data_IF_535265294594
#
_entry.id   IF_535265294594
#
_cell.length_a   1.000
_cell.length_b   1.000
_cell.length_c   1.000
_cell.angle_alpha   90.00
_cell.angle_beta   90.00
_cell.angle_gamma   90.00
#
_symmetry.space_group_name_H-M   'P 1'
#
loop_
_entity.id
_entity.type
_entity.pdbx_description
1 polymer ?
#
# COMPACT_ATOMS: atom_id res chain seq x y z
N UNK A 1 2.08 10.07 -18.44
CA UNK A 1 1.26 9.12 -18.49
C UNK A 1 1.21 8.80 -16.81
N UNK A 2 0.25 8.05 -16.48
CA UNK A 2 -0.91 7.27 -15.56
C UNK A 2 -0.66 6.38 -15.00
N UNK A 3 -0.83 5.85 -13.62
CA UNK A 3 -0.77 4.65 -13.32
C UNK A 3 -1.90 4.41 -12.08
N UNK A 4 -2.90 3.55 -12.47
CA UNK A 4 -4.03 2.97 -11.58
C UNK A 4 -4.04 1.62 -11.41
N UNK A 5 -4.84 0.95 -10.42
CA UNK A 5 -5.11 -0.21 -9.96
C UNK A 5 -5.97 -0.21 -8.70
N UNK A 6 -6.92 -1.60 -8.37
CA UNK A 6 -7.26 -1.48 -6.96
C UNK A 6 -6.70 -2.96 -6.56
N UNK A 7 -6.73 -3.12 -5.34
CA UNK A 7 -6.31 -4.57 -4.54
C UNK A 7 -4.89 -5.06 -5.33
N UNK A 8 -4.98 -6.35 -5.42
CA UNK A 8 -3.87 -6.41 -6.16
C UNK A 8 -2.76 -5.28 -7.02
N UNK A 9 -3.83 -4.82 -7.77
CA UNK A 9 -3.01 -3.46 -8.76
C UNK A 9 -2.74 -2.20 -8.28
N UNK A 10 -3.59 -2.08 -6.74
CA UNK A 10 -3.34 -1.12 -5.83
C UNK A 10 -1.94 -1.14 -5.02
N UNK A 11 -1.21 -2.76 -4.64
CA UNK A 11 -0.18 -2.84 -4.39
C UNK A 11 0.66 -2.66 -5.50
N UNK A 12 0.23 -2.81 -6.72
CA UNK A 12 1.47 -2.92 -7.86
C UNK A 12 1.54 -1.52 -8.52
N UNK A 13 0.58 -0.73 -8.25
CA UNK A 13 0.42 0.85 -8.52
C UNK A 13 1.43 1.70 -7.26
N UNK A 14 1.30 1.40 -5.99
CA UNK A 14 2.16 1.66 -5.02
C UNK A 14 3.56 1.43 -4.80
N UNK A 15 3.69 0.15 -5.24
CA UNK A 15 4.96 -0.13 -5.77
C UNK A 15 5.54 0.05 -7.03
N UNK A 16 4.96 0.37 -7.85
CA UNK A 16 5.90 1.07 -8.98
C UNK A 16 6.06 2.04 -9.46
N UNK A 17 5.15 3.42 -8.45
CA UNK A 17 5.90 4.70 -7.86
C UNK A 17 6.98 4.59 -7.26
N UNK A 18 7.56 3.34 -6.83
CA UNK A 18 8.48 3.66 -5.71
C UNK A 18 9.56 3.05 -6.18
N UNK A 19 9.40 2.64 -7.58
CA UNK A 19 10.61 2.00 -8.47
C UNK A 19 10.91 2.88 -9.93
N UNK A 20 9.75 3.96 -10.09
CA UNK A 20 9.90 4.16 -11.71
C UNK A 20 9.51 5.76 -11.83
N UNK A 21 10.04 6.49 -12.05
CA UNK A 21 9.60 8.27 -12.04
C UNK A 21 9.01 8.63 -13.36
N UNK A 22 8.53 7.67 -13.94
CA UNK A 22 8.26 8.10 -15.83
C UNK A 22 6.15 8.87 -15.17
N UNK A 23 5.39 8.63 -14.28
CA UNK A 23 4.24 8.38 -14.32
C UNK A 23 3.94 10.53 -13.79
N UNK A 24 3.43 10.89 -14.31
CA UNK A 24 2.82 11.90 -13.53
C UNK A 24 2.21 12.06 -12.59
N UNK A 25 1.40 10.91 -12.49
CA UNK A 25 -0.08 10.71 -11.43
C UNK A 25 -0.16 9.11 -11.05
N UNK A 26 -0.49 9.08 -9.90
CA UNK A 26 -0.90 7.95 -9.51
C UNK A 26 -2.18 7.45 -8.77
N UNK A 27 -2.91 6.76 -9.27
CA UNK A 27 -4.54 6.34 -8.25
C UNK A 27 -4.27 4.65 -7.65
N UNK A 28 -4.15 4.90 -6.26
CA UNK A 28 -3.61 3.35 -5.66
C UNK A 28 -5.12 2.96 -4.68
N UNK A 29 -6.01 2.60 -5.34
CA UNK A 29 -7.24 1.78 -4.83
C UNK A 29 -7.22 0.53 -3.78
N UNK A 30 -7.94 0.54 -3.08
CA UNK A 30 -8.23 -0.80 -2.43
C UNK A 30 -6.76 -1.35 -1.70
N UNK A 31 -5.69 -1.29 -1.66
CA UNK A 31 -4.40 -1.29 -1.98
C UNK A 31 -3.82 -2.06 -0.77
N UNK A 32 -3.12 -3.19 -0.80
CA UNK A 32 -1.81 -3.29 0.27
C UNK A 32 -0.41 -2.50 0.41
N UNK A 33 -0.49 -2.54 1.47
CA UNK A 33 0.98 -1.21 1.44
C UNK A 33 2.07 -1.78 1.98
N UNK A 34 1.56 -2.36 3.67
CA UNK A 34 2.07 -2.80 4.19
C UNK A 34 1.75 -4.50 4.73
N UNK A 35 2.64 -4.87 4.80
CA UNK A 35 2.35 -6.95 4.55
C UNK A 35 2.02 -7.19 5.98
N UNK A 36 2.78 -6.50 7.09
CA UNK A 36 3.05 -7.16 8.35
C UNK A 36 1.85 -6.50 8.76
N UNK A 37 1.24 -5.09 8.56
CA UNK A 37 -0.20 -4.59 9.11
C UNK A 37 -1.31 -5.02 8.72
N UNK A 38 -1.24 -5.72 7.59
CA UNK A 38 -2.74 -6.52 6.75
C UNK A 38 -2.84 -7.66 7.33
N UNK A 39 -1.25 -8.65 7.63
CA UNK A 39 -1.64 -9.61 7.78
C UNK A 39 -2.58 -9.56 9.27
N UNK A 40 -2.18 -8.90 9.86
CA UNK A 40 -3.23 -8.90 11.20
C UNK A 40 -4.57 -8.10 11.37
N UNK A 41 -5.05 -7.51 10.14
CA UNK A 41 -6.11 -6.69 10.17
C UNK A 41 -7.07 -7.13 9.31
N UNK A 42 -6.64 -7.80 7.90
CA UNK A 42 -7.21 -8.55 6.94
C UNK A 42 -8.63 -9.63 7.27
N UNK A 43 -9.39 -10.54 6.60
CA UNK A 43 -10.43 -11.38 7.14
C UNK A 43 -9.59 -12.56 6.22
N UNK A 44 -8.53 -12.46 5.92
CA UNK A 44 -7.41 -13.84 4.87
C UNK A 44 -6.19 -14.04 5.57
N UNK A 45 -5.70 -13.66 6.58
CA UNK A 45 -4.47 -14.30 7.18
C UNK A 45 -3.39 -15.38 7.17
N UNK A 46 -3.99 -16.14 7.00
CA UNK A 46 -3.76 -17.62 6.55
C UNK A 46 -3.29 -17.55 5.09
N UNK A 47 -4.25 -17.00 4.29
CA UNK A 47 -3.69 -16.89 2.53
C UNK A 47 -2.32 -15.89 2.42
N UNK A 48 -2.74 -14.86 3.53
CA UNK A 48 -1.29 -13.88 3.53
C UNK A 48 -0.25 -14.59 4.22
N UNK A 49 -0.14 -15.62 5.11
CA UNK A 49 1.26 -15.97 5.35
C UNK A 49 1.62 -17.02 4.40
N UNK A 50 0.82 -17.71 3.82
CA UNK A 50 1.19 -18.55 2.45
C UNK A 50 1.89 -17.51 1.17
N UNK A 51 1.60 -16.06 1.23
CA UNK A 51 2.64 -15.48 0.26
C UNK A 51 3.91 -15.36 0.84
N UNK A 52 4.48 -15.83 1.93
CA UNK A 52 5.55 -15.47 2.82
C UNK A 52 6.43 -16.96 3.10
N UNK A 53 7.94 -16.58 2.67
CA UNK A 53 8.77 -17.75 3.82
C UNK A 53 8.58 -18.55 4.89
N UNK A 54 8.68 -17.07 5.92
CA UNK A 54 8.51 -17.35 7.01
C UNK A 54 7.80 -16.53 7.75
N UNK A 55 7.51 -16.30 9.05
CA UNK A 55 6.64 -15.31 9.79
C UNK A 55 7.41 -14.00 9.65
N UNK A 56 7.15 -12.52 10.01
CA UNK A 56 7.68 -11.43 10.29
C UNK A 56 8.47 -11.32 11.71
N UNK A 57 7.95 -12.68 12.45
CA UNK A 57 8.61 -12.02 13.77
C UNK A 57 10.00 -12.88 13.52
N UNK A 58 9.97 -14.15 12.67
CA UNK A 58 11.11 -14.93 12.65
C UNK A 58 12.46 -14.13 11.31
N UNK A 59 11.59 -13.57 10.28
CA UNK A 59 12.37 -12.64 9.28
C UNK A 59 11.60 -12.41 8.25
N UNK A 60 11.57 -10.60 8.90
CA UNK A 60 10.62 -9.48 8.38
C UNK A 60 11.27 -9.20 6.96
N UNK A 61 12.60 -9.36 6.56
CA UNK A 61 12.98 -9.05 5.07
C UNK A 61 12.12 -9.49 3.86
N UNK A 62 11.69 -9.91 3.74
CA UNK A 62 10.71 -10.70 2.91
C UNK A 62 9.40 -9.67 2.63
N UNK A 63 8.81 -9.84 4.01
CA UNK A 63 7.58 -8.80 3.92
C UNK A 63 7.98 -7.36 4.12
N UNK A 64 8.57 -6.77 4.31
CA UNK A 64 9.63 -5.35 4.12
C UNK A 64 10.08 -5.18 3.22
N UNK A 65 10.58 -5.74 2.53
CA UNK A 65 10.87 -5.83 0.97
C UNK A 65 9.87 -5.83 0.13
N UNK A 66 8.47 -6.45 0.30
CA UNK A 66 7.22 -6.40 -0.82
C UNK A 66 6.51 -5.30 0.09
N UNK A 67 6.29 -4.18 0.82
CA UNK A 67 5.83 -3.47 1.59
C UNK A 67 5.94 -1.83 0.29
N UNK A 68 5.08 -1.85 0.01
CA UNK A 68 5.73 -0.62 -0.63
C UNK A 68 5.38 0.73 0.32
N UNK A 69 5.06 1.02 1.21
CA UNK A 69 5.55 1.77 2.72
C UNK A 69 7.11 1.98 2.93
N UNK A 70 8.08 0.63 2.63
CA UNK A 70 9.01 0.61 3.11
C UNK A 70 9.84 1.82 1.83
N UNK A 71 9.30 1.75 0.51
CA UNK A 71 9.90 2.69 -0.82
C UNK A 71 9.57 3.95 -0.42
N UNK A 72 8.24 4.65 0.73
CA UNK A 72 8.21 6.04 0.54
C UNK A 72 9.24 7.31 0.31
N UNK A 73 10.57 6.54 0.85
CA UNK A 73 11.61 8.04 0.35
C UNK A 73 12.18 8.16 -1.06
N UNK A 74 11.34 7.53 -1.94
CA UNK A 74 11.75 7.26 -3.60
C UNK A 74 10.67 7.12 -4.09
N UNK A 75 9.08 7.82 -3.43
CA UNK A 75 8.17 7.82 -4.17
C UNK A 75 8.32 9.78 -4.58
N UNK A 76 8.13 10.14 -6.07
CA UNK A 76 8.15 11.68 -6.17
C UNK A 76 6.84 11.46 -6.82
N UNK A 77 6.18 10.51 -6.99
CA UNK A 77 4.94 10.69 -7.93
C UNK A 77 3.77 11.29 -7.03
N UNK A 78 2.79 12.13 -7.48
CA UNK A 78 1.61 12.74 -6.64
C UNK A 78 0.49 11.43 -7.06
N UNK A 79 -0.06 10.81 -5.90
CA UNK A 79 -0.15 9.65 -5.28
C UNK A 79 -1.80 10.29 -4.67
N UNK A 80 -3.09 9.19 -5.29
CA UNK A 80 -4.56 9.36 -4.66
C UNK A 80 -4.16 7.74 -4.18
N UNK A 81 -4.50 7.54 -2.52
CA UNK A 81 -4.94 6.08 -2.10
C UNK A 81 -6.26 6.66 -2.12
N UNK A 82 -7.42 5.64 -2.42
CA UNK A 82 -8.91 5.21 -2.23
C UNK A 82 -8.87 3.97 -1.33
N UNK A 83 -9.73 3.84 -0.47
CA UNK A 83 -10.51 2.92 0.65
C UNK A 83 -11.85 2.82 1.27
N UNK A 84 -12.32 1.75 1.07
CA UNK A 84 -14.08 1.78 1.48
C UNK A 84 -13.64 1.36 3.26
N UNK A 85 -14.51 2.58 3.98
CA UNK A 85 -14.34 2.49 5.58
C UNK A 85 -14.71 0.92 5.85
N UNK A 86 -15.42 -0.07 5.42
CA UNK A 86 -15.72 -1.05 5.90
C UNK A 86 -15.07 -2.21 4.81
N UNK A 87 -13.76 -2.00 4.03
CA UNK A 87 -12.71 -2.59 3.41
C UNK A 87 -12.07 -3.62 4.54
N UNK A 88 -12.61 -4.91 4.85
CA UNK A 88 -12.12 -5.65 5.61
C UNK A 88 -11.04 -6.90 4.74
N UNK A 89 -10.94 -6.87 3.56
CA UNK A 89 -10.05 -7.40 3.06
C UNK A 89 -8.59 -6.54 2.66
N UNK A 90 -9.11 -5.43 2.64
CA UNK A 90 -7.66 -4.29 2.18
C UNK A 90 -7.83 -3.24 3.40
N UNK A 91 -8.11 -3.67 4.54
CA UNK A 91 -8.15 -2.88 5.45
C UNK A 91 -7.59 -1.10 5.48
N UNK A 92 -8.67 -0.15 5.97
CA UNK A 92 -8.31 0.82 6.38
C UNK A 92 -6.80 1.79 6.13
N UNK A 93 -6.12 0.75 7.47
CA UNK A 93 -4.89 1.15 7.87
C UNK A 93 -3.77 1.02 6.83
N UNK A 94 -4.15 0.03 5.66
CA UNK A 94 -3.24 0.47 4.96
C UNK A 94 -3.04 1.63 3.65
N UNK A 95 -4.11 2.19 3.37
CA UNK A 95 -4.06 3.29 2.69
C UNK A 95 -4.01 4.56 4.05
N UNK A 96 -4.47 4.59 5.17
CA UNK A 96 -4.00 5.28 6.22
C UNK A 96 -2.36 5.55 6.28
N UNK A 97 -1.60 4.54 6.36
CA UNK A 97 -0.16 4.49 6.40
C UNK A 97 0.36 4.99 5.90
N UNK A 98 -0.06 5.12 4.20
CA UNK A 98 0.83 5.20 3.29
C UNK A 98 0.27 6.62 2.70
N UNK A 99 -1.00 7.29 3.33
CA UNK A 99 -0.83 8.73 3.19
C UNK A 99 -0.06 9.66 4.22
N UNK A 100 0.06 8.82 5.14
CA UNK A 100 0.61 9.75 6.32
C UNK A 100 2.56 9.79 6.09
N UNK A 101 2.86 8.39 5.82
CA UNK A 101 4.22 8.46 5.20
C UNK A 101 4.33 9.69 3.62
N UNK A 102 3.39 9.45 2.56
CA UNK A 102 3.58 10.30 2.04
C UNK A 102 3.44 11.83 2.42
N UNK A 103 2.96 12.04 2.74
CA UNK A 103 2.62 13.38 3.17
C UNK A 103 3.93 13.94 4.22
N UNK A 104 4.69 13.15 5.05
CA UNK A 104 5.66 13.93 5.90
C UNK A 104 7.27 13.59 5.07
N UNK A 105 6.68 13.05 3.88
CA UNK A 105 7.82 12.53 2.61
C UNK A 105 8.04 14.04 1.92
N UNK A 106 6.55 14.76 1.72
CA UNK A 106 6.73 16.16 1.10
C UNK A 106 5.68 15.86 -0.33
N UNK A 107 4.99 14.50 -0.66
CA UNK A 107 4.97 14.15 -1.70
C UNK A 107 3.28 14.49 -1.81
N UNK A 108 2.64 15.51 -2.65
CA UNK A 108 1.29 15.92 -3.31
C UNK A 108 0.65 14.54 -2.91
N UNK A 109 -0.54 14.57 -2.06
CA UNK A 109 -1.01 12.74 -1.45
C UNK A 109 -2.10 13.16 -1.18
N UNK A 110 -3.64 12.31 -2.01
CA UNK A 110 -4.67 12.71 -1.37
C UNK A 110 -5.53 11.10 -0.59
N UNK A 111 -6.17 11.01 0.21
CA UNK A 111 -6.89 9.99 0.62
C UNK A 111 -8.30 10.52 0.70
N UNK A 112 -8.91 9.58 -0.34
CA UNK A 112 -10.15 9.32 -0.16
C UNK A 112 -10.98 8.08 0.43
N UNK A 113 -11.67 8.41 1.53
CA UNK A 113 -12.74 7.48 2.36
C UNK A 113 -14.01 6.90 2.16
N UNK A 114 -14.19 6.45 1.80
CA UNK A 114 -15.81 5.83 1.63
C UNK A 114 -16.27 5.24 2.73
N UNK A 115 -17.19 6.07 3.08
CA UNK A 115 -18.28 5.93 3.55
C UNK A 115 -19.31 5.21 3.96
N UNK A 116 -19.84 4.68 2.60
CA UNK A 116 -21.06 4.36 2.26
C UNK A 116 -22.22 5.23 2.14
#
# INVERSE_FOLDING_TARGET
MYVQGCSGGGVLTAWVVGHDDRFAAAASLCPVTNWISMVGTTDIPAWTFEWFDVPFWEDPTNWLDRSPIMRTGYIKTPTLFMTGVLDIRTPMPQTEEMYVALKEAGVDTVLVRMNG
#
